data_IF_192188463663
#
_entry.id   IF_192188463663
#
_cell.length_a   1.000
_cell.length_b   1.000
_cell.length_c   1.000
_cell.angle_alpha   90.00
_cell.angle_beta   90.00
_cell.angle_gamma   90.00
#
_symmetry.space_group_name_H-M   'P 1'
#
loop_
_entity.id
_entity.type
_entity.pdbx_description
1 polymer ?
#
# COMPACT_ATOMS: atom_id res chain seq x y z
N UNK A 1 18.75 -13.70 -1.05
CA UNK A 1 18.00 -13.62 0.15
C UNK A 1 17.05 -14.52 0.28
N UNK A 2 17.13 -14.96 1.48
CA UNK A 2 16.10 -16.36 2.02
C UNK A 2 14.59 -15.61 2.58
N UNK A 3 13.73 -16.59 2.34
CA UNK A 3 12.51 -16.26 3.09
C UNK A 3 12.58 -15.19 4.19
N UNK A 4 12.98 -16.07 5.12
CA UNK A 4 12.77 -15.30 6.24
C UNK A 4 13.61 -13.88 6.08
N UNK A 5 14.54 -13.59 5.68
CA UNK A 5 15.50 -12.25 5.41
C UNK A 5 14.55 -11.42 4.54
N UNK A 6 13.84 -11.85 3.57
CA UNK A 6 12.75 -11.38 2.93
C UNK A 6 11.47 -10.54 3.81
N UNK A 7 11.08 -11.03 4.98
CA UNK A 7 9.73 -11.05 5.76
C UNK A 7 10.49 -10.40 6.48
N UNK A 8 11.62 -10.34 6.98
CA UNK A 8 12.27 -9.07 8.19
C UNK A 8 12.61 -7.91 7.31
N UNK A 9 13.44 -8.06 6.08
CA UNK A 9 13.82 -6.82 5.49
C UNK A 9 12.23 -6.06 4.92
N UNK A 10 11.31 -6.41 4.76
CA UNK A 10 10.08 -5.99 4.21
C UNK A 10 9.82 -4.86 5.29
N UNK A 11 9.24 -3.76 4.80
CA UNK A 11 9.22 -2.40 5.43
C UNK A 11 8.58 -1.22 4.76
N UNK A 12 7.58 -0.45 4.94
CA UNK A 12 6.54 0.33 4.32
C UNK A 12 7.70 1.22 3.64
N UNK A 13 8.25 1.50 2.33
CA UNK A 13 9.14 2.61 1.70
C UNK A 13 7.77 4.06 1.48
N UNK A 14 8.36 5.12 2.28
CA UNK A 14 7.31 6.11 1.92
C UNK A 14 7.45 7.34 1.02
N UNK A 15 8.76 7.16 0.53
CA UNK A 15 9.26 8.08 -0.20
C UNK A 15 10.02 7.12 -1.50
N UNK A 16 9.71 7.06 -2.73
CA UNK A 16 10.62 6.33 -3.66
C UNK A 16 11.20 7.14 -4.45
N UNK A 17 12.30 6.68 -4.56
CA UNK A 17 13.52 6.85 -5.76
C UNK A 17 12.75 7.20 -6.97
N UNK A 18 13.19 7.81 -8.25
CA UNK A 18 12.67 8.07 -9.51
C UNK A 18 13.30 7.32 -10.27
N UNK A 19 13.97 5.80 -10.23
CA UNK A 19 14.65 4.98 -10.66
C UNK A 19 13.69 3.77 -10.97
N UNK A 20 13.45 3.88 -12.34
CA UNK A 20 12.22 2.94 -12.52
C UNK A 20 12.63 1.37 -12.47
N UNK A 21 11.08 0.84 -11.95
CA UNK A 21 11.45 -0.86 -12.09
C UNK A 21 11.22 -1.24 -13.29
N UNK A 22 12.23 -2.61 -13.94
CA UNK A 22 11.82 -3.16 -14.91
C UNK A 22 10.61 -3.40 -15.37
N UNK A 23 9.33 -3.78 -16.43
CA UNK A 23 8.57 -4.17 -16.47
C UNK A 23 8.84 -5.72 -16.40
N UNK A 24 9.93 -6.67 -16.67
CA UNK A 24 10.10 -8.02 -16.51
C UNK A 24 10.38 -8.11 -14.62
N UNK A 25 10.61 -7.21 -14.41
CA UNK A 25 10.89 -7.57 -12.84
C UNK A 25 9.47 -7.30 -12.49
N UNK A 26 8.63 -6.59 -12.44
CA UNK A 26 7.09 -6.11 -11.69
C UNK A 26 6.37 -7.95 -12.24
N UNK A 27 6.53 -8.05 -13.65
CA UNK A 27 5.84 -9.52 -14.38
C UNK A 27 6.25 -10.79 -13.65
N UNK A 28 7.74 -10.57 -13.28
CA UNK A 28 8.43 -12.12 -12.13
C UNK A 28 7.47 -11.60 -10.75
N UNK A 29 7.80 -10.63 -10.52
CA UNK A 29 6.69 -10.53 -8.81
C UNK A 29 5.55 -11.37 -8.95
N UNK A 30 5.14 -10.75 -9.60
CA UNK A 30 3.25 -10.73 -10.04
C UNK A 30 3.31 -12.85 -10.71
N UNK A 31 4.26 -13.06 -10.78
CA UNK A 31 3.84 -14.14 -11.43
C UNK A 31 3.96 -15.52 -10.32
N UNK A 32 5.29 -15.15 -9.11
CA UNK A 32 5.61 -15.48 -8.04
C UNK A 32 4.50 -15.10 -7.03
N UNK A 33 3.90 -13.93 -6.87
CA UNK A 33 2.44 -13.81 -5.96
C UNK A 33 1.10 -14.60 -6.56
N UNK A 34 1.15 -15.01 -7.83
CA UNK A 34 0.10 -15.97 -8.56
C UNK A 34 -0.05 -17.68 -7.42
N UNK A 35 1.31 -17.57 -6.91
CA UNK A 35 1.29 -19.34 -5.83
C UNK A 35 0.83 -18.52 -4.75
N UNK A 36 0.09 -17.81 -4.26
CA UNK A 36 -0.77 -17.08 -3.19
C UNK A 36 -1.89 -18.95 -3.04
N UNK A 37 -2.10 -19.03 -1.83
CA UNK A 37 -3.19 -19.63 -1.43
C UNK A 37 -4.54 -19.11 -2.08
N UNK A 38 -5.83 -19.92 -2.21
CA UNK A 38 -6.95 -19.37 -1.86
C UNK A 38 -8.00 -20.36 -1.43
N UNK A 39 -9.00 -19.45 -1.03
CA UNK A 39 -10.46 -21.18 -0.59
C UNK A 39 -10.84 -21.70 -1.80
N UNK A 40 -10.69 -23.03 -1.79
CA UNK A 40 -10.93 -23.77 -3.21
C UNK A 40 -10.24 -23.21 -4.35
N UNK A 41 -8.61 -22.59 -4.30
CA UNK A 41 -8.70 -22.39 -5.48
C UNK A 41 -8.94 -21.13 -6.45
N UNK A 42 -9.79 -20.46 -5.28
CA UNK A 42 -10.75 -19.46 -6.26
C UNK A 42 -9.92 -18.20 -6.65
N UNK A 43 -8.76 -18.18 -7.16
CA UNK A 43 -7.98 -17.06 -7.17
C UNK A 43 -9.01 -15.78 -7.42
N UNK A 44 -9.08 -14.98 -6.10
CA UNK A 44 -10.59 -14.14 -6.57
C UNK A 44 -9.57 -12.82 -7.05
N UNK A 45 -8.38 -12.49 -7.33
CA UNK A 45 -7.73 -11.53 -7.63
C UNK A 45 -7.60 -11.07 -9.09
N UNK A 46 -7.90 -9.56 -9.56
CA UNK A 46 -7.66 -9.25 -10.57
C UNK A 46 -6.41 -8.23 -10.14
N UNK A 47 -5.59 -7.68 -11.22
CA UNK A 47 -4.49 -6.94 -11.19
C UNK A 47 -4.25 -5.92 -12.28
N UNK A 48 -4.32 -4.53 -12.05
CA UNK A 48 -3.79 -4.18 -13.10
C UNK A 48 -2.05 -3.00 -12.46
N UNK A 49 -1.44 -3.04 -13.42
CA UNK A 49 -0.61 -2.16 -13.01
C UNK A 49 -0.29 -0.90 -14.10
N UNK A 50 0.07 0.03 -13.44
CA UNK A 50 0.62 1.76 -13.68
C UNK A 50 2.03 1.81 -13.24
N UNK A 51 2.66 1.89 -14.87
CA UNK A 51 3.85 2.61 -14.83
C UNK A 51 4.29 3.46 -15.72
N UNK A 52 5.41 4.12 -15.82
CA UNK A 52 5.86 5.14 -16.74
C UNK A 52 5.05 6.33 -17.28
N UNK A 53 4.18 7.06 -18.30
CA UNK A 53 3.50 7.78 -18.11
C UNK A 53 2.09 7.40 -17.68
N UNK A 54 1.95 6.41 -17.47
CA UNK A 54 0.18 6.21 -17.04
C UNK A 54 0.78 6.37 -15.87
N UNK A 55 1.59 5.84 -15.32
CA UNK A 55 1.84 6.22 -13.61
C UNK A 55 1.95 7.91 -13.41
N UNK A 56 2.42 8.71 -14.48
CA UNK A 56 2.93 10.39 -13.93
C UNK A 56 1.26 10.71 -14.42
N UNK A 57 0.36 10.40 -15.12
CA UNK A 57 -0.75 10.60 -15.78
C UNK A 57 -1.79 10.61 -14.22
N UNK A 58 -1.68 9.42 -13.69
CA UNK A 58 -2.51 9.12 -12.02
C UNK A 58 -2.42 9.92 -11.34
N UNK A 59 -0.68 10.15 -11.14
CA UNK A 59 -0.53 11.09 -10.39
C UNK A 59 -0.37 12.57 -10.62
N UNK A 60 -0.36 13.07 -10.99
CA UNK A 60 -1.06 14.22 -12.05
C UNK A 60 -2.25 14.51 -11.39
N UNK A 61 -3.15 13.95 -11.92
CA UNK A 61 -4.50 13.81 -11.59
C UNK A 61 -5.07 13.07 -9.92
N UNK A 62 -4.13 13.11 -9.34
CA UNK A 62 -4.42 12.85 -8.28
C UNK A 62 -4.11 14.12 -7.20
N UNK A 63 -2.99 14.76 -7.82
CA UNK A 63 -2.57 16.33 -7.20
C UNK A 63 -3.15 17.26 -7.21
N UNK A 64 -4.19 17.20 -8.33
CA UNK A 64 -5.09 18.47 -9.33
C UNK A 64 -6.28 18.11 -8.41
N UNK A 65 -6.76 16.99 -7.62
CA UNK A 65 -8.15 16.60 -6.97
C UNK A 65 -7.66 16.99 -5.78
N UNK A 66 -7.10 16.93 -5.12
CA UNK A 66 -6.45 17.63 -3.86
C UNK A 66 -6.30 18.79 -3.78
N UNK A 67 -6.23 19.49 -4.94
CA UNK A 67 -5.78 21.03 -4.63
C UNK A 67 -7.22 21.80 -5.37
N UNK A 68 -7.86 20.78 -6.02
CA UNK A 68 -9.40 21.60 -6.15
C UNK A 68 -10.34 20.86 -4.65
N UNK A 69 -9.72 20.67 -3.81
CA UNK A 69 -10.49 20.11 -2.34
C UNK A 69 -12.03 18.75 -2.97
N UNK A 70 -11.57 17.89 -3.57
CA UNK A 70 -11.99 17.13 -4.40
C UNK A 70 -11.52 15.57 -3.64
N UNK A 71 -10.20 15.47 -2.80
CA UNK A 71 -9.84 14.95 -2.37
C UNK A 71 -10.49 13.64 -1.44
N UNK A 72 -10.07 12.49 -2.64
CA UNK A 72 -11.12 11.13 -1.67
C UNK A 72 -10.69 11.14 -0.37
N UNK A 73 -11.65 9.87 0.42
CA UNK A 73 -11.47 9.49 1.49
C UNK A 73 -10.36 8.80 2.03
N UNK A 74 -9.51 7.83 0.78
CA UNK A 74 -8.39 7.70 1.53
C UNK A 74 -8.39 6.00 1.50
N UNK A 75 -9.98 5.76 1.59
CA UNK A 75 -11.01 4.21 1.41
C UNK A 75 -10.84 3.86 0.40
N UNK A 76 -10.81 2.34 0.30
CA UNK A 76 -11.65 1.53 -0.22
C UNK A 76 -13.02 1.72 -1.05
N UNK A 77 -13.17 1.68 -1.88
CA UNK A 77 -14.79 1.51 -3.05
C UNK A 77 -15.68 0.60 -1.63
N UNK A 78 -15.16 -0.16 -0.53
CA UNK A 78 -16.25 -0.75 0.11
C UNK A 78 -17.45 0.12 0.49
N UNK A 79 -18.64 -0.41 0.37
CA UNK A 79 -19.86 0.18 1.25
C UNK A 79 -19.93 0.18 2.50
N UNK A 80 -19.87 -0.14 3.42
CA UNK A 80 -19.79 -0.10 4.70
C UNK A 80 -18.07 0.04 4.98
N UNK A 81 -17.71 1.53 5.33
CA UNK A 81 -16.50 2.00 6.18
C UNK A 81 -16.32 0.56 7.33
N UNK A 82 -15.26 0.43 7.21
CA UNK A 82 -14.97 -0.42 8.78
C UNK A 82 -15.32 0.42 9.78
N UNK A 83 -16.06 -0.75 10.99
CA UNK A 83 -16.96 0.14 11.95
C UNK A 83 -15.16 0.80 13.02
N UNK A 84 -15.97 1.64 14.17
CA UNK A 84 -15.03 2.38 14.56
C UNK A 84 -14.17 1.23 15.09
N UNK A 85 -12.98 1.83 15.17
CA UNK A 85 -11.79 1.13 15.82
C UNK A 85 -11.56 1.13 16.66
N UNK A 86 -11.54 0.01 17.95
CA UNK A 86 -11.03 0.18 19.10
C UNK A 86 -10.13 1.03 19.72
N UNK A 87 -10.45 1.79 20.90
CA UNK A 87 -9.39 2.58 21.37
C UNK A 87 -7.68 1.91 21.54
N UNK A 88 -7.50 0.97 21.98
CA UNK A 88 -6.14 0.22 21.35
C UNK A 88 -6.16 0.64 20.63
N UNK A 89 -6.63 0.34 19.33
CA UNK A 89 -5.99 -0.08 17.68
C UNK A 89 -5.44 1.97 17.48
N UNK A 90 -7.05 2.61 17.86
CA UNK A 90 -6.54 4.20 17.41
C UNK A 90 -5.49 4.69 18.98
N UNK A 91 -5.18 4.11 19.45
CA UNK A 91 -4.19 4.52 20.38
C UNK A 91 -2.70 4.01 19.40
N UNK A 92 -2.46 2.80 18.88
CA UNK A 92 -1.15 2.21 18.56
C UNK A 92 -1.30 3.35 17.09
N UNK A 93 -1.89 3.53 16.08
CA UNK A 93 -1.98 4.14 15.14
C UNK A 93 -1.89 5.81 15.27
N UNK A 94 -2.17 6.51 16.55
CA UNK A 94 -1.63 7.91 17.01
C UNK A 94 -0.37 7.46 17.13
N UNK A 95 0.15 6.44 17.89
CA UNK A 95 1.43 6.50 18.50
C UNK A 95 2.41 6.23 17.22
N UNK A 96 2.05 5.76 16.20
CA UNK A 96 2.85 4.72 14.91
C UNK A 96 2.97 6.83 14.36
N UNK A 97 1.81 7.63 13.75
CA UNK A 97 1.58 8.39 13.62
C UNK A 97 2.83 9.65 14.19
N UNK A 98 2.23 9.85 15.61
CA UNK A 98 3.48 10.93 16.00
C UNK A 98 5.22 10.75 16.26
N UNK A 99 4.97 9.07 16.03
CA UNK A 99 6.60 8.66 15.79
C UNK A 99 7.21 9.00 14.42
N UNK A 100 6.46 9.08 13.71
CA UNK A 100 6.91 9.35 12.18
C UNK A 100 6.90 11.00 12.04
N UNK A 101 6.26 11.69 12.92
CA UNK A 101 6.29 13.16 12.55
C UNK A 101 7.82 13.79 13.28
N UNK A 102 7.87 12.91 15.14
CA UNK A 102 8.95 13.65 15.32
C UNK A 102 10.37 12.94 14.93
N UNK A 103 10.21 11.86 14.08
CA UNK A 103 11.17 11.48 12.55
C UNK A 103 11.72 12.25 11.86
N UNK A 104 10.23 12.81 11.57
CA UNK A 104 10.38 14.01 10.15
C UNK A 104 10.47 15.70 11.22
N UNK A 105 10.99 15.84 12.60
CA UNK A 105 11.26 16.93 13.24
C UNK A 105 9.98 17.76 12.86
N UNK A 106 8.61 17.20 12.70
CA UNK A 106 7.58 17.99 13.03
C UNK A 106 6.94 17.68 14.47
N UNK A 107 6.30 18.96 14.73
CA UNK A 107 5.63 18.92 16.32
C UNK A 107 4.01 17.60 16.55
N UNK A 108 3.80 16.92 17.02
CA UNK A 108 2.58 15.82 16.54
C UNK A 108 1.56 16.52 17.02
N UNK A 109 1.55 17.40 18.14
CA UNK A 109 0.72 18.50 18.79
C UNK A 109 0.37 19.43 17.73
N UNK A 110 1.14 19.68 16.98
CA UNK A 110 0.42 20.53 15.76
C UNK A 110 -0.75 19.74 14.81
N UNK A 111 -1.88 20.42 14.23
CA UNK A 111 -2.73 19.85 13.48
C UNK A 111 -2.14 19.72 11.88
N UNK A 112 -1.28 20.92 11.75
CA UNK A 112 -0.58 21.23 10.90
C UNK A 112 0.24 19.93 10.02
N UNK A 113 0.99 19.72 11.24
CA UNK A 113 2.23 18.42 10.76
C UNK A 113 1.54 17.35 9.93
N UNK A 114 -0.01 17.05 10.29
CA UNK A 114 -0.96 15.78 9.55
C UNK A 114 -0.51 16.02 8.09
N UNK A 115 -0.39 17.43 7.44
CA UNK A 115 -0.63 17.61 6.16
C UNK A 115 0.37 16.89 5.07
N UNK A 116 1.97 16.54 6.07
CA UNK A 116 2.84 15.91 5.12
C UNK A 116 2.77 14.56 4.59
N UNK A 117 1.94 13.79 5.60
CA UNK A 117 1.30 12.54 5.25
C UNK A 117 0.18 12.42 3.34
N UNK A 118 -0.94 13.94 3.84
CA UNK A 118 -1.39 14.32 2.72
C UNK A 118 -0.94 14.25 1.42
N UNK A 119 -0.17 15.17 1.78
CA UNK A 119 1.10 15.31 0.25
C UNK A 119 1.89 14.13 0.03
N UNK A 120 2.20 13.37 0.80
CA UNK A 120 2.71 12.12 0.05
C UNK A 120 2.01 11.37 -0.30
N UNK A 121 0.62 11.15 0.10
CA UNK A 121 -0.02 10.68 -0.53
C UNK A 121 -0.99 11.13 -1.85
N UNK A 122 -1.11 12.05 -2.40
CA UNK A 122 -1.20 12.85 -3.63
C UNK A 122 -0.45 12.57 -4.59
N UNK A 123 0.92 12.43 -3.99
CA UNK A 123 2.25 12.40 -4.84
C UNK A 123 2.48 10.81 -5.32
N UNK A 124 1.66 9.67 -4.27
CA UNK A 124 1.32 8.22 -4.75
C UNK A 124 2.71 8.03 -4.06
N UNK A 125 3.47 8.92 -3.15
CA UNK A 125 4.88 8.57 -2.43
C UNK A 125 6.03 8.46 -3.26
N UNK A 126 5.53 9.15 -4.50
CA UNK A 126 6.96 8.95 -5.59
C UNK A 126 6.76 7.35 -6.18
N UNK A 127 6.20 6.71 -6.08
CA UNK A 127 6.24 5.37 -6.60
C UNK A 127 6.44 4.92 -7.74
N UNK A 128 7.42 4.59 -8.71
CA UNK A 128 7.68 4.15 -9.83
C UNK A 128 6.45 3.02 -10.68
N UNK A 129 5.75 2.80 -9.68
CA UNK A 129 4.62 1.24 -10.38
C UNK A 129 3.77 1.28 -9.31
N UNK A 130 2.42 1.41 -9.57
CA UNK A 130 1.72 1.25 -8.76
C UNK A 130 0.87 -0.12 -9.17
N UNK A 131 0.51 -1.17 -8.49
CA UNK A 131 0.00 -2.19 -8.49
C UNK A 131 -1.47 -2.07 -7.95
N UNK A 132 -2.96 -2.28 -8.50
CA UNK A 132 -3.85 -2.16 -8.20
C UNK A 132 -4.75 -3.47 -8.05
N UNK A 133 -5.33 -3.78 -6.79
CA UNK A 133 -5.78 -5.13 -6.43
C UNK A 133 -7.00 -4.63 -6.59
N UNK A 134 -7.75 -5.52 -7.27
CA UNK A 134 -9.13 -5.55 -7.48
C UNK A 134 -9.62 -7.03 -7.22
N UNK A 135 -11.21 -6.89 -7.40
CA UNK A 135 -12.26 -8.53 -6.65
C UNK A 135 -13.23 -7.94 -7.48
N UNK A 136 -13.72 -9.13 -8.05
CA UNK A 136 -15.41 -9.22 -8.14
C UNK A 136 -16.25 -8.98 -7.28
N UNK A 137 -17.45 -7.86 -7.57
CA UNK A 137 -18.23 -7.48 -6.86
C UNK A 137 -18.78 -8.64 -6.11
N UNK A 138 -19.14 -9.73 -6.73
CA UNK A 138 -20.08 -11.04 -6.20
C UNK A 138 -18.99 -11.64 -5.07
N UNK A 139 -17.34 -11.92 -4.87
CA UNK A 139 -17.09 -11.89 -3.96
C UNK A 139 -17.23 -11.15 -2.70
N UNK A 140 -16.50 -12.19 -2.06
CA UNK A 140 -16.06 -11.59 -0.58
C UNK A 140 -14.83 -12.71 -0.01
N UNK A 141 -13.30 -12.28 -0.42
CA UNK A 141 -12.54 -12.94 -0.02
C UNK A 141 -11.74 -12.37 0.33
N UNK A 142 -11.30 -11.36 1.44
CA UNK A 142 -10.47 -10.92 1.56
C UNK A 142 -9.04 -11.07 2.59
N UNK A 143 -8.91 -12.61 2.76
CA UNK A 143 -8.11 -13.43 3.37
C UNK A 143 -7.58 -13.64 2.14
N UNK A 144 -8.20 -14.05 1.27
CA UNK A 144 -6.95 -13.97 -0.17
C UNK A 144 -6.43 -13.26 -0.52
N UNK A 145 -6.79 -12.41 -0.46
CA UNK A 145 -6.31 -11.09 -1.28
C UNK A 145 -5.36 -10.60 -0.33
N UNK A 146 -5.73 -10.45 1.09
CA UNK A 146 -4.42 -10.54 1.60
C UNK A 146 -3.17 -11.17 1.69
N UNK A 147 -3.27 -12.78 1.42
CA UNK A 147 -2.52 -13.61 1.21
C UNK A 147 -1.69 -13.33 -0.30
N UNK A 148 -2.24 -12.43 -1.29
CA UNK A 148 -1.91 -12.25 -2.38
C UNK A 148 -0.88 -11.18 -2.23
N UNK A 149 -1.72 -10.01 -1.44
CA UNK A 149 -0.76 -8.67 -1.42
C UNK A 149 0.43 -8.79 -0.48
N UNK A 150 0.01 -9.87 0.76
CA UNK A 150 1.60 -9.98 1.33
C UNK A 150 2.43 -10.83 0.35
N UNK A 151 2.29 -11.78 -0.33
CA UNK A 151 3.47 -12.25 -1.16
C UNK A 151 3.47 -11.52 -2.27
N UNK A 152 3.08 -10.55 -3.01
CA UNK A 152 3.49 -9.77 -3.79
C UNK A 152 4.88 -8.84 -2.83
N UNK A 153 4.56 -8.55 -1.91
CA UNK A 153 5.57 -7.45 -1.00
C UNK A 153 6.90 -8.54 -0.78
N UNK A 154 6.62 -9.93 -0.07
CA UNK A 154 8.06 -10.63 -0.10
C UNK A 154 8.49 -11.21 -1.53
N UNK A 155 8.12 -10.97 -2.75
CA UNK A 155 8.41 -11.66 -3.63
C UNK A 155 9.33 -10.26 -4.46
N UNK A 156 8.71 -8.96 -3.90
CA UNK A 156 9.57 -7.99 -4.14
C UNK A 156 10.96 -7.34 -3.98
N UNK A 157 10.89 -7.88 -2.19
CA UNK A 157 12.25 -8.39 -1.47
C UNK A 157 12.96 -9.00 -2.35
N UNK A 158 12.35 -10.27 -2.14
CA UNK A 158 13.50 -11.54 -2.88
C UNK A 158 14.03 -10.66 -4.76
N UNK A 159 13.16 -9.91 -5.12
CA UNK A 159 14.19 -9.38 -6.27
C UNK A 159 14.70 -7.88 -6.48
N UNK A 160 14.77 -7.69 -5.18
CA UNK A 160 15.44 -6.24 -4.72
C UNK A 160 14.48 -4.80 -5.13
N UNK A 161 13.51 -4.97 -4.74
CA UNK A 161 12.21 -4.20 -5.18
C UNK A 161 11.39 -3.97 -3.66
N UNK A 162 11.11 -2.83 -3.33
CA UNK A 162 10.62 -2.21 -1.95
C UNK A 162 9.24 -2.31 -2.15
N UNK A 163 8.12 -1.82 -1.30
CA UNK A 163 6.95 -1.85 -1.38
C UNK A 163 6.28 -0.75 -0.20
N UNK A 164 5.25 -0.20 -0.72
CA UNK A 164 4.08 0.62 0.19
C UNK A 164 2.84 0.02 0.08
N UNK A 165 2.03 -0.78 0.80
CA UNK A 165 0.33 -0.76 0.90
C UNK A 165 0.17 0.42 1.24
N UNK A 166 -0.79 1.37 0.40
CA UNK A 166 -1.50 2.47 1.21
C UNK A 166 -2.87 2.86 0.76
N UNK A 167 -3.37 2.99 1.64
CA UNK A 167 -4.73 3.09 1.26
C UNK A 167 -5.13 4.88 -0.25
N UNK A 168 -4.06 5.63 0.30
CA UNK A 168 -3.75 6.59 -0.37
C UNK A 168 -3.75 6.45 -2.37
N UNK A 169 -3.08 5.50 -2.26
CA UNK A 169 -2.86 4.72 -3.55
C UNK A 169 -4.41 4.21 -4.33
N UNK A 170 -5.70 4.42 -3.73
CA UNK A 170 -6.55 4.03 -4.04
C UNK A 170 -7.83 4.95 -3.60
N UNK A 171 -7.17 6.37 -3.30
CA UNK A 171 -8.12 7.41 -2.48
C UNK A 171 -9.13 7.57 -3.79
N UNK A 172 -8.86 7.64 -5.11
CA UNK A 172 -9.29 8.41 -6.03
C UNK A 172 -9.82 6.96 -7.28
N UNK A 173 -11.13 5.97 -7.57
CA UNK A 173 -11.05 5.10 -7.90
C UNK A 173 -11.41 4.74 -9.14
N UNK A 174 -12.27 6.57 -9.35
CA UNK A 174 -12.63 7.23 -10.53
C UNK A 174 -11.77 6.98 -11.39
N UNK A 175 -10.61 7.99 -11.03
CA UNK A 175 -9.05 8.33 -11.67
C UNK A 175 -8.33 6.68 -12.03
N UNK A 176 -8.45 5.94 -11.36
CA UNK A 176 -7.61 4.40 -11.46
C UNK A 176 -8.52 3.91 -12.28
N UNK A 177 -9.97 3.87 -12.41
CA UNK A 177 -10.97 3.24 -13.70
C UNK A 177 -10.72 3.96 -14.63
N UNK A 178 -10.22 4.90 -14.96
CA UNK A 178 -10.62 5.76 -15.98
C UNK A 178 -9.07 5.78 -16.50
N UNK A 179 -8.08 5.32 -16.01
CA UNK A 179 -6.90 5.49 -16.43
C UNK A 179 -6.20 3.50 -16.28
N UNK A 180 -6.71 2.70 -15.87
CA UNK A 180 -6.26 1.30 -16.07
C UNK A 180 -7.27 0.91 -16.77
N UNK A 181 -9.05 1.21 -17.16
CA UNK A 181 -9.70 0.37 -17.78
C UNK A 181 -10.30 -0.30 -16.99
N UNK A 182 -10.73 -0.15 -15.46
CA UNK A 182 -10.91 -1.07 -14.60
C UNK A 182 -12.27 -1.35 -14.59
N UNK A 183 -12.67 -2.44 -14.86
CA UNK A 183 -14.58 -2.99 -15.17
C UNK A 183 -15.42 -2.14 -13.79
N UNK A 184 -16.19 -1.97 -14.01
CA UNK A 184 -17.40 -1.28 -13.03
C UNK A 184 -17.84 -2.56 -11.95
N UNK A 185 -17.87 -3.93 -12.79
CA UNK A 185 -18.08 -4.93 -11.75
C UNK A 185 -17.08 -5.19 -10.82
N UNK A 186 -15.57 -4.59 -10.95
CA UNK A 186 -14.70 -5.09 -9.82
C UNK A 186 -14.70 -4.29 -9.01
N UNK A 187 -14.53 -4.87 -7.31
CA UNK A 187 -13.83 -3.59 -6.40
C UNK A 187 -12.45 -3.32 -6.40
N UNK A 188 -12.32 -2.38 -6.08
CA UNK A 188 -10.89 -1.53 -6.00
C UNK A 188 -10.51 -1.76 -4.56
N UNK A 189 -9.54 -2.86 -4.73
CA UNK A 189 -9.83 -2.83 -2.92
C UNK A 189 -8.10 -2.84 -2.17
N UNK A 190 -7.27 -2.68 -2.65
CA UNK A 190 -6.08 -2.34 -2.62
C UNK A 190 -5.06 -1.74 -3.51
N UNK A 191 -3.83 -0.97 -2.97
CA UNK A 191 -2.78 -0.20 -3.98
C UNK A 191 -1.81 -0.64 -3.22
N UNK A 192 -0.76 -1.06 -4.14
CA UNK A 192 0.76 -1.72 -3.83
C UNK A 192 1.74 -0.53 -4.54
N UNK A 193 2.73 0.51 -3.98
CA UNK A 193 3.38 0.90 -4.50
C UNK A 193 4.62 0.08 -4.73
N UNK A 194 5.55 0.26 -6.26
CA UNK A 194 6.73 -0.86 -6.24
C UNK A 194 7.51 0.49 -6.66
N UNK A 195 8.80 -0.02 -6.01
CA UNK A 195 10.16 0.75 -6.49
C UNK A 195 11.44 0.71 -5.41
N UNK A 196 12.21 1.54 -5.69
CA UNK A 196 13.36 1.28 -4.73
C UNK A 196 13.37 3.37 -3.66
N UNK A 197 13.73 2.37 -2.90
CA UNK A 197 14.11 3.98 -1.40
C UNK A 197 14.61 5.07 -2.00
N UNK A 198 14.36 6.20 -1.72
CA UNK A 198 14.98 7.01 -1.41
C UNK A 198 15.95 7.36 -0.58
N UNK A 199 17.45 7.13 -0.85
CA UNK A 199 18.53 6.46 0.10
C UNK A 199 18.51 8.04 1.25
N UNK A 200 18.42 9.05 0.90
CA UNK A 200 18.20 10.77 1.55
C UNK A 200 17.09 10.62 2.69
N UNK A 201 15.75 9.71 2.41
CA UNK A 201 14.89 10.01 3.00
C UNK A 201 14.77 9.76 4.49
N UNK A 202 14.76 10.01 5.50
CA UNK A 202 14.97 9.89 6.83
C UNK A 202 13.25 9.11 7.36
N UNK A 203 12.29 9.08 6.75
CA UNK A 203 11.23 8.50 6.60
C UNK A 203 11.01 7.12 6.57
N UNK A 204 12.09 6.33 5.17
CA UNK A 204 12.27 4.97 5.06
C UNK A 204 13.01 4.73 6.18
N UNK A 205 13.90 5.11 6.97
CA UNK A 205 14.71 4.44 8.08
C UNK A 205 13.41 3.85 9.58
N UNK A 206 12.29 4.54 9.08
CA UNK A 206 11.61 4.25 10.14
C UNK A 206 11.02 2.68 10.01
N UNK A 207 10.91 2.04 11.36
CA UNK A 207 10.80 0.55 11.25
C UNK A 207 9.34 0.53 12.45
N UNK A 208 8.31 -0.08 11.67
CA UNK A 208 6.99 0.21 13.07
C UNK A 208 7.01 -1.22 14.13
N UNK A 209 7.14 -0.78 15.24
CA UNK A 209 7.29 -2.10 16.24
C UNK A 209 6.09 -3.09 16.12
N UNK A 210 6.52 -4.26 16.75
CA UNK A 210 5.50 -5.10 16.28
C UNK A 210 5.29 -5.88 18.43
N UNK A 211 4.19 -6.26 18.64
CA UNK A 211 3.89 -6.89 19.61
C UNK A 211 4.34 -7.97 20.38
N UNK A 212 5.02 -8.24 21.29
CA UNK A 212 6.00 -9.26 21.98
C UNK A 212 4.74 -10.77 21.76
N UNK A 213 5.85 -11.46 20.79
CA UNK A 213 5.05 -12.84 20.71
C UNK A 213 3.94 -13.37 21.65
N UNK A 214 4.65 -13.50 23.00
CA UNK A 214 3.87 -13.84 24.19
C UNK A 214 2.33 -12.60 24.39
N UNK A 215 1.87 -12.31 23.99
CA UNK A 215 0.83 -10.80 23.47
C UNK A 215 -0.10 -11.48 22.62
N UNK A 216 0.17 -11.96 21.37
CA UNK A 216 -0.15 -12.99 20.42
C UNK A 216 -0.32 -13.80 20.16
N UNK A 217 -0.13 -14.70 20.71
CA UNK A 217 -0.10 -16.19 20.87
C UNK A 217 -0.18 -16.77 21.95
N UNK A 218 -0.94 -17.52 22.00
CA UNK A 218 -1.43 -18.31 23.32
C UNK A 218 -1.55 -19.76 22.92
N UNK A 219 -0.36 -20.61 23.21
CA UNK A 219 -0.10 -22.14 23.71
C UNK A 219 -0.03 -22.79 24.30
N UNK A 220 -1.09 -23.53 23.90
CA UNK A 220 -1.58 -24.91 24.73
C UNK A 220 -1.09 -26.15 24.41
N UNK A 221 -0.42 -26.78 25.29
CA UNK A 221 -0.14 -28.84 24.85
C UNK A 221 -1.28 -29.57 25.77
#
# INVERSE_FOLDING_TARGET
MDVIEAILARHSVRDFSPKPVAKETVMKILEVATRSPSGGNSQPWEVFVASGATMEKIRKMYQERLQGGTGGSGRPSVPSGPPPQPAFIQERMRTIRNERLKLLGLDPADPASGKVFTEWGSRLFGAPVLVVICMDKALSSNLDIGMFIQTICIAAQGYGVDSLIAGAFVSQPEVLRQELGIPDSLNIIAGIGLGYPNPNSIINTYRSPRRPIQEVVRYKS
#
